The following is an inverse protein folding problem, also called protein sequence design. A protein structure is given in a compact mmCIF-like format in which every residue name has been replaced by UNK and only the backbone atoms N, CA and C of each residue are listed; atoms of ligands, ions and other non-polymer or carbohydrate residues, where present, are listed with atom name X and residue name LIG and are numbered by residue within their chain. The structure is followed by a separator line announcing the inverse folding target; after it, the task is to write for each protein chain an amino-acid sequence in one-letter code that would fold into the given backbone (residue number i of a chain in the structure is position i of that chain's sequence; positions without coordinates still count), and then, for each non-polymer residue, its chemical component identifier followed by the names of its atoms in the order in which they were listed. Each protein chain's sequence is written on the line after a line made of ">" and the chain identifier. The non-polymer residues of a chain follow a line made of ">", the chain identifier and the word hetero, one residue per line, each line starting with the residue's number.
data_IF_925021993024
#
_entry.id   IF_925021993024
#
_cell.length_a   1.000
_cell.length_b   1.000
_cell.length_c   1.000
_cell.angle_alpha   90.00
_cell.angle_beta   90.00
_cell.angle_gamma   90.00
#
_symmetry.space_group_name_H-M   'P 1'
#
loop_
_entity.id
_entity.type
_entity.pdbx_description
1 polymer ?
#
# COMPACT_ATOMS: atom_id res chain seq x y z
N UNK A 1 3.38 2.17 -26.36
CA UNK A 1 5.15 2.01 -26.54
C UNK A 1 5.04 0.56 -25.80
N UNK A 2 6.09 -0.30 -26.47
CA UNK A 2 6.53 -1.32 -25.73
C UNK A 2 7.59 -1.43 -24.37
N UNK A 3 7.48 -0.04 -23.92
CA UNK A 3 8.49 0.39 -22.56
C UNK A 3 7.68 0.60 -21.90
N UNK A 4 6.63 0.60 -21.33
CA UNK A 4 5.71 1.48 -20.49
C UNK A 4 5.21 0.02 -19.60
N UNK A 5 5.03 0.92 -17.94
CA UNK A 5 4.98 0.08 -17.15
C UNK A 5 3.47 -0.75 -17.29
N UNK A 6 3.20 -1.81 -16.48
CA UNK A 6 2.75 -2.89 -16.49
C UNK A 6 1.80 -2.94 -15.28
N UNK A 7 0.48 -3.56 -15.15
CA UNK A 7 -0.31 -3.64 -14.39
C UNK A 7 -0.33 -5.32 -14.43
N UNK A 8 0.41 -5.82 -13.71
CA UNK A 8 -0.05 -7.33 -13.41
C UNK A 8 -1.04 -8.18 -12.67
N UNK A 9 -1.59 -7.90 -11.34
CA UNK A 9 -2.04 -8.10 -10.91
C UNK A 9 -2.89 -6.89 -9.68
N UNK A 10 -4.21 -7.23 -9.39
CA UNK A 10 -4.48 -6.07 -8.24
C UNK A 10 -5.78 -7.08 -7.98
N UNK A 11 -6.07 -6.27 -6.63
CA UNK A 11 -7.34 -6.66 -5.41
C UNK A 11 -8.29 -5.43 -4.74
N UNK A 12 -9.21 -5.41 -5.08
CA UNK A 12 -9.70 -4.67 -4.41
C UNK A 12 -11.05 -5.27 -3.43
N UNK A 13 -11.08 -4.63 -2.02
CA UNK A 13 -12.07 -5.85 -1.07
C UNK A 13 -13.01 -4.53 -0.27
N UNK A 14 -13.85 -4.66 0.35
CA UNK A 14 -14.87 -3.70 0.84
C UNK A 14 -15.30 -4.30 1.99
N UNK A 15 -14.89 -4.21 3.25
CA UNK A 15 -16.16 -4.44 4.81
C UNK A 15 -16.94 -3.56 5.26
N UNK A 16 -17.98 -3.41 4.45
CA UNK A 16 -18.79 -2.13 4.90
C UNK A 16 -19.72 -2.27 6.62
N UNK A 17 -19.32 -3.60 7.09
CA UNK A 17 -19.97 -4.14 8.22
C UNK A 17 -19.01 -3.71 9.70
N UNK A 18 -17.77 -3.10 9.52
CA UNK A 18 -16.76 -2.06 10.00
C UNK A 18 -16.78 -0.77 9.59
N UNK A 19 -17.87 0.20 8.83
CA UNK A 19 -17.98 1.27 8.80
C UNK A 19 -17.72 2.39 10.17
N UNK A 20 -18.13 1.64 11.31
CA UNK A 20 -18.11 2.42 12.61
C UNK A 20 -17.06 2.51 13.46
N UNK A 21 -15.72 1.46 12.82
CA UNK A 21 -14.75 1.50 13.83
C UNK A 21 -13.79 3.00 13.20
N UNK A 22 -14.40 3.49 12.13
CA UNK A 22 -13.63 4.51 11.16
C UNK A 22 -14.31 5.49 10.00
N UNK A 23 -14.98 6.14 10.66
CA UNK A 23 -15.64 7.43 9.96
C UNK A 23 -15.58 8.77 9.80
N UNK A 24 -15.96 9.34 9.24
CA UNK A 24 -16.42 10.96 9.17
C UNK A 24 -17.61 10.84 8.97
N UNK A 25 -18.63 11.99 9.76
CA UNK A 25 -20.07 12.33 9.43
C UNK A 25 -19.75 13.79 8.53
N UNK A 26 -20.83 14.11 7.87
CA UNK A 26 -20.26 15.03 6.52
C UNK A 26 -20.52 16.65 8.03
N UNK A 27 -19.16 17.04 7.87
CA UNK A 27 -18.90 18.88 8.68
C UNK A 27 -18.74 18.17 9.75
N UNK A 28 -18.49 17.08 10.31
CA UNK A 28 -17.73 16.67 11.83
C UNK A 28 -16.33 16.13 11.42
N UNK A 29 -15.92 15.80 12.46
CA UNK A 29 -14.76 14.98 12.56
C UNK A 29 -13.95 13.61 12.75
N UNK A 30 -13.21 13.27 11.99
CA UNK A 30 -12.88 11.57 12.19
C UNK A 30 -12.62 11.31 13.24
N UNK A 31 -13.79 9.97 13.36
CA UNK A 31 -13.75 8.99 14.37
C UNK A 31 -12.82 7.64 14.37
N UNK A 32 -11.97 7.18 15.17
CA UNK A 32 -11.52 6.47 14.93
C UNK A 32 -10.99 5.16 16.15
N UNK A 33 -11.36 4.50 16.53
CA UNK A 33 -11.50 3.48 17.09
C UNK A 33 -10.05 2.54 16.91
N UNK A 34 -8.95 3.18 16.97
CA UNK A 34 -7.15 3.15 17.19
C UNK A 34 -6.84 1.90 17.25
N UNK A 35 -7.21 1.29 18.50
CA UNK A 35 -6.42 -0.19 18.20
C UNK A 35 -7.27 -0.98 17.60
N UNK A 36 -8.76 -1.33 16.98
CA UNK A 36 -9.47 -2.18 16.22
C UNK A 36 -9.27 -1.74 14.93
N UNK A 37 -8.99 -0.07 14.35
CA UNK A 37 -8.76 -0.10 13.44
C UNK A 37 -7.19 -0.62 12.76
N UNK A 38 -6.54 -0.68 13.73
CA UNK A 38 -4.75 -1.30 13.33
C UNK A 38 -4.77 -2.54 13.35
N UNK A 39 -5.58 -3.45 14.01
CA UNK A 39 -5.99 -5.04 13.66
C UNK A 39 -6.28 -5.09 11.93
N UNK A 40 -7.37 -4.59 11.90
CA UNK A 40 -8.02 -4.66 10.81
C UNK A 40 -7.15 -4.24 9.65
N UNK A 41 -6.96 -3.00 9.63
CA UNK A 41 -5.30 -2.31 8.92
C UNK A 41 -4.92 -3.42 8.40
N UNK A 42 -4.00 -4.33 9.60
CA UNK A 42 -2.90 -4.96 9.00
C UNK A 42 -3.93 -6.18 7.87
N UNK A 43 -5.14 -6.46 8.89
CA UNK A 43 -5.35 -7.62 8.29
C UNK A 43 -5.60 -7.78 6.75
N UNK A 44 -6.69 -6.60 6.56
CA UNK A 44 -6.71 -5.90 4.80
C UNK A 44 -5.60 -5.40 4.01
N UNK A 45 -4.44 -5.19 4.80
CA UNK A 45 -3.54 -5.09 4.08
C UNK A 45 -2.61 -5.89 3.63
N UNK A 46 -2.79 -7.17 4.71
CA UNK A 46 -1.71 -8.40 4.29
C UNK A 46 -2.77 -9.37 3.48
N UNK A 47 -3.57 -9.29 3.55
CA UNK A 47 -4.31 -10.00 2.18
C UNK A 47 -4.95 -9.50 0.75
N UNK A 48 -5.64 -8.50 0.86
CA UNK A 48 -5.46 -7.61 -0.30
C UNK A 48 -4.06 -8.02 -1.23
N UNK A 49 -3.11 -7.51 -0.34
CA UNK A 49 -1.68 -7.36 -0.72
C UNK A 49 -0.94 -9.13 -1.28
N UNK A 50 -1.40 -9.73 -0.73
CA UNK A 50 -1.19 -11.06 -1.36
C UNK A 50 -1.97 -12.29 -2.28
N UNK A 51 -3.35 -11.53 -2.30
CA UNK A 51 -4.15 -11.42 -3.48
C UNK A 51 -3.73 -11.06 -4.37
N UNK A 52 -3.13 -9.53 -4.35
CA UNK A 52 -2.38 -8.88 -5.65
C UNK A 52 -1.04 -9.66 -6.20
N UNK A 53 -0.76 -10.05 -5.27
CA UNK A 53 0.84 -11.05 -5.89
C UNK A 53 0.41 -11.74 -6.52
N UNK A 54 -0.37 -12.79 -5.60
CA UNK A 54 -0.87 -13.96 -6.04
C UNK A 54 -1.63 -13.52 -7.78
N UNK A 55 -2.79 -12.70 -7.82
CA UNK A 55 -2.98 -12.34 -9.00
C UNK A 55 -2.17 -12.29 -10.54
N UNK A 56 -0.83 -11.45 -9.74
CA UNK A 56 0.39 -10.83 -10.87
C UNK A 56 0.68 -12.45 -11.28
N UNK A 57 0.84 -13.44 -10.18
CA UNK A 57 1.87 -14.90 -10.82
C UNK A 57 2.87 -14.28 -10.29
N UNK A 58 3.14 -13.84 -9.41
CA UNK A 58 4.46 -13.28 -9.12
C UNK A 58 4.27 -13.92 -7.22
N UNK A 59 5.81 -14.04 -6.85
CA UNK A 59 6.28 -14.44 -5.20
C UNK A 59 6.58 -13.35 -4.14
N UNK A 60 6.24 -13.28 -3.26
CA UNK A 60 6.16 -12.22 -2.36
C UNK A 60 7.70 -11.53 -2.69
N UNK A 61 9.22 -12.73 -2.69
CA UNK A 61 10.42 -12.47 -3.04
C UNK A 61 10.89 -11.99 -4.46
N UNK A 62 10.10 -11.60 -5.49
CA UNK A 62 10.51 -10.86 -6.55
C UNK A 62 9.81 -9.43 -6.14
N UNK A 63 8.93 -9.00 -5.20
CA UNK A 63 8.90 -7.78 -5.16
C UNK A 63 9.70 -7.26 -5.04
N UNK A 64 11.00 -6.37 -5.97
CA UNK A 64 11.33 -5.26 -5.04
C UNK A 64 11.21 -3.79 -4.79
N UNK A 65 9.84 -3.88 -4.74
CA UNK A 65 9.46 -2.06 -3.37
C UNK A 65 8.10 -2.69 -3.08
N UNK A 66 7.86 -2.28 -2.01
CA UNK A 66 6.42 -2.11 -1.18
C UNK A 66 6.05 -0.57 -0.92
N UNK A 67 4.74 0.46 -2.13
CA UNK A 67 4.19 1.58 -1.48
C UNK A 67 3.36 1.80 -0.91
N UNK A 68 3.48 1.35 0.77
CA UNK A 68 2.03 1.47 1.34
C UNK A 68 1.36 2.48 1.69
N UNK A 69 -0.10 2.68 2.41
CA UNK A 69 -0.06 3.99 2.81
C UNK A 69 0.23 4.33 3.61
N UNK A 70 0.27 5.77 3.99
CA UNK A 70 1.37 5.81 5.30
C UNK A 70 0.79 6.52 6.64
N UNK A 71 -0.21 5.56 7.04
CA UNK A 71 -1.20 5.40 8.21
C UNK A 71 0.09 5.43 9.20
N UNK A 72 0.57 4.71 9.92
CA UNK A 72 1.58 4.32 10.62
C UNK A 72 2.49 2.93 10.53
N UNK A 73 3.50 3.65 10.66
CA UNK A 73 4.94 2.61 10.78
C UNK A 73 4.76 0.80 10.81
N UNK A 74 3.89 1.52 12.23
CA UNK A 74 3.71 -0.47 12.88
C UNK A 74 2.72 -1.05 12.55
N UNK A 75 1.51 -0.25 11.27
CA UNK A 75 1.09 -0.93 10.17
C UNK A 75 1.44 -1.56 9.49
N UNK A 76 2.48 -0.74 9.04
CA UNK A 76 3.17 -0.73 7.54
C UNK A 76 4.47 -2.26 8.08
N UNK A 77 5.27 -2.58 9.24
CA UNK A 77 5.54 -3.67 9.53
C UNK A 77 5.68 -4.56 10.11
N UNK A 78 4.40 -4.72 10.36
CA UNK A 78 3.64 -5.64 10.96
C UNK A 78 3.33 -6.14 9.52
N UNK A 79 2.39 -5.74 8.34
CA UNK A 79 1.94 -6.23 7.54
C UNK A 79 3.66 -7.02 6.11
N UNK A 80 4.27 -6.20 6.10
CA UNK A 80 5.51 -6.69 5.49
C UNK A 80 6.34 -7.81 6.20
N UNK A 81 6.05 -7.74 7.29
CA UNK A 81 6.44 -9.23 7.84
C UNK A 81 5.16 -10.27 7.44
N UNK A 82 3.88 -10.35 7.41
CA UNK A 82 2.95 -10.94 7.52
C UNK A 82 3.33 -11.41 6.05
N UNK A 83 3.49 -10.57 4.92
CA UNK A 83 3.80 -10.85 3.39
C UNK A 83 5.30 -11.62 2.98
N UNK A 84 5.88 -11.74 4.31
CA UNK A 84 7.16 -12.23 3.94
C UNK A 84 7.64 -11.51 3.25
N UNK A 85 7.84 -10.02 3.16
CA UNK A 85 9.12 -9.06 2.67
C UNK A 85 9.33 -8.16 3.26
N UNK A 86 11.05 -8.17 3.35
CA UNK A 86 11.62 -7.42 4.17
C UNK A 86 11.20 -5.78 4.36
N UNK A 87 11.12 -5.73 5.64
CA UNK A 87 10.65 -3.99 5.60
C UNK A 87 11.63 -2.71 5.09
N UNK A 88 13.19 -3.53 4.85
CA UNK A 88 14.00 -2.84 3.70
C UNK A 88 13.32 -2.14 2.23
N UNK A 89 12.39 -2.89 2.39
CA UNK A 89 12.14 -3.22 0.53
C UNK A 89 10.20 -2.37 0.93
N UNK A 90 9.75 -1.37 1.96
CA UNK A 90 9.01 -0.61 1.76
C UNK A 90 9.41 0.74 2.13
N UNK A 91 8.42 1.65 1.35
CA UNK A 91 9.12 3.43 1.20
C UNK A 91 8.11 3.63 2.53
N UNK A 92 8.89 4.14 3.81
CA UNK A 92 8.40 4.80 4.63
C UNK A 92 8.69 6.50 4.52
N UNK A 93 7.75 7.43 4.76
CA UNK A 93 7.86 8.45 4.86
C UNK A 93 6.67 9.18 5.80
N UNK A 94 6.58 8.87 6.30
CA UNK A 94 5.34 9.24 7.09
C UNK A 94 5.91 10.31 8.26
N UNK A 95 7.27 10.04 8.81
CA UNK A 95 8.18 10.58 9.50
C UNK A 95 8.25 12.25 8.61
N UNK A 96 8.02 12.55 7.36
CA UNK A 96 7.82 13.62 6.91
C UNK A 96 6.98 14.19 6.04
N UNK A 97 5.70 13.95 5.93
CA UNK A 97 4.63 13.75 5.40
C UNK A 97 3.14 13.73 6.48
N UNK A 98 3.69 12.99 7.92
CA UNK A 98 2.36 11.90 7.92
C UNK A 98 1.26 11.24 6.96
N UNK A 99 0.23 11.45 7.55
CA UNK A 99 -0.95 10.62 6.70
C UNK A 99 -1.48 11.97 6.26
N UNK A 100 -1.23 11.40 4.87
CA UNK A 100 -1.89 12.42 3.79
C UNK A 100 -2.54 11.71 2.91
N UNK A 101 -3.56 10.83 3.49
CA UNK A 101 -4.93 9.84 2.85
C UNK A 101 -4.22 9.64 1.77
N UNK A 102 -5.23 9.30 0.78
CA UNK A 102 -5.29 9.07 -0.64
C UNK A 102 -3.73 9.50 -1.34
N UNK A 103 -3.19 10.89 -0.88
CA UNK A 103 -1.92 11.23 -1.48
C UNK A 103 -0.61 10.91 -0.95
N UNK A 104 -1.18 9.98 0.02
CA UNK A 104 0.34 9.13 0.21
C UNK A 104 1.24 8.19 -0.21
N UNK A 105 0.27 7.24 -0.86
CA UNK A 105 0.87 6.27 -1.90
C UNK A 105 1.36 7.02 -3.33
N UNK A 106 0.88 8.24 -3.89
CA UNK A 106 1.47 8.81 -4.75
C UNK A 106 2.64 9.45 -4.14
N UNK A 107 2.55 10.32 -3.52
CA UNK A 107 3.87 10.69 -2.27
C UNK A 107 4.86 9.81 -2.38
N UNK A 108 4.79 8.52 -1.61
CA UNK A 108 5.57 8.14 -1.06
C UNK A 108 6.18 7.23 -2.25
N UNK A 109 5.83 7.13 -3.64
CA UNK A 109 6.32 6.50 -4.81
C UNK A 109 7.48 7.83 -5.07
N UNK A 110 6.82 8.72 -5.17
CA UNK A 110 7.43 10.58 -5.32
C UNK A 110 9.06 9.83 -4.87
N UNK A 111 9.23 10.07 -3.51
CA UNK A 111 10.02 10.32 -3.10
C UNK A 111 11.39 9.10 -3.65
N UNK A 112 10.27 7.99 -3.51
CA UNK A 112 11.42 6.47 -4.04
C UNK A 112 12.05 6.83 -5.46
N UNK A 113 11.44 7.40 -6.43
CA UNK A 113 11.47 7.99 -7.31
C UNK A 113 12.77 8.93 -7.03
N UNK A 114 12.94 9.94 -6.41
CA UNK A 114 13.76 10.88 -6.19
C UNK A 114 14.96 10.12 -5.88
N UNK A 115 15.21 9.45 -4.85
CA UNK A 115 15.98 8.27 -4.44
C UNK A 115 16.39 7.48 -4.79
N UNK A 116 16.34 7.30 -6.03
CA UNK A 116 16.48 6.36 -7.20
C UNK A 116 16.24 4.80 -6.43
N UNK A 117 15.42 4.49 -5.84
CA UNK A 117 14.97 3.71 -5.35
C UNK A 117 14.43 2.55 -6.34
N UNK A 118 13.88 3.07 -7.84
CA UNK A 118 12.94 2.69 -8.42
C UNK A 118 13.65 2.30 -9.60
N UNK A 119 13.58 1.24 -10.27
CA UNK A 119 14.35 0.93 -11.44
C UNK A 119 13.45 0.49 -12.44
N UNK A 120 14.12 0.01 -14.00
CA UNK A 120 13.24 -0.39 -15.09
C UNK A 120 12.85 -1.72 -14.58
N UNK A 121 11.88 -2.48 -14.69
CA UNK A 121 11.21 -3.47 -14.48
C UNK A 121 10.96 -3.72 -13.33
N UNK A 122 11.82 -2.89 -12.35
CA UNK A 122 10.95 -3.54 -10.94
C UNK A 122 9.57 -3.81 -10.59
N UNK A 123 9.03 -5.16 -9.76
CA UNK A 123 7.73 -5.05 -9.12
C UNK A 123 7.62 -4.46 -8.39
N UNK A 124 6.51 -3.50 -8.29
CA UNK A 124 6.17 -2.99 -6.83
C UNK A 124 4.60 -2.98 -6.91
N UNK A 125 4.69 -3.43 -5.69
CA UNK A 125 3.19 -3.35 -4.46
C UNK A 125 2.65 -2.29 -4.33
N UNK A 126 1.87 -1.56 -4.50
CA UNK A 126 1.01 -0.51 -3.88
C UNK A 126 0.21 -1.23 -3.18
N UNK A 127 -0.18 -0.87 -1.89
CA UNK A 127 -1.05 -1.32 -0.96
C UNK A 127 -1.59 -0.32 -0.23
N UNK A 128 -3.05 -0.85 0.36
CA UNK A 128 -3.48 0.63 1.29
C UNK A 128 -5.23 0.41 1.68
N UNK A 129 -5.09 0.97 2.86
CA UNK A 129 -6.57 0.61 3.27
C UNK A 129 -7.16 2.23 3.57
N UNK A 130 -8.83 2.11 3.76
CA UNK A 130 -9.17 3.33 4.30
C UNK A 130 -10.59 3.09 4.62
N UNK A 131 -11.29 4.18 5.43
CA UNK A 131 -13.20 4.07 5.79
C UNK A 131 -13.44 3.18 5.12
N UNK A 132 -14.29 2.54 5.62
CA UNK A 132 -15.60 1.71 4.90
C UNK A 132 -15.79 0.34 5.74
N UNK A 133 -14.85 -0.63 5.82
CA UNK A 133 -13.36 -0.23 5.72
C UNK A 133 -13.08 -0.86 4.37
N UNK A 134 -12.49 -0.13 3.41
CA UNK A 134 -11.89 -0.59 2.05
C UNK A 134 -10.07 -1.31 2.20
N UNK A 135 -9.97 -1.50 1.08
CA UNK A 135 -8.96 -2.36 1.03
C UNK A 135 -8.25 -2.81 -0.05
N UNK A 136 -7.16 -1.94 -0.98
CA UNK A 136 -6.64 -2.12 -2.51
C UNK A 136 -5.22 -2.28 -2.68
N UNK A 137 -4.82 -3.09 -3.45
CA UNK A 137 -3.29 -3.43 -3.57
C UNK A 137 -3.27 -3.58 -5.45
N UNK A 138 -2.31 -3.48 -5.62
CA UNK A 138 -1.69 -3.64 -7.35
C UNK A 138 -0.44 -3.97 -7.56
N UNK A 139 0.44 -4.54 -7.91
CA UNK A 139 1.33 -5.17 -8.39
C UNK A 139 1.41 -4.78 -9.50
N UNK A 140 2.43 -3.58 -10.24
CA UNK A 140 3.12 -3.27 -10.99
C UNK A 140 4.08 -3.42 -11.26
N UNK A 141 4.85 -3.75 -12.88
CA UNK A 141 5.98 -3.97 -13.19
C UNK A 141 6.03 -2.26 -14.15
N UNK A 142 7.34 -1.59 -13.14
CA UNK A 142 7.62 -0.73 -13.36
C UNK A 142 8.19 -0.56 -14.99
N UNK A 143 7.98 0.84 -15.92
CA UNK A 143 8.42 1.08 -17.13
C UNK A 143 10.13 1.37 -17.29
N UNK A 144 10.70 1.86 -18.16
CA UNK A 144 11.88 2.23 -18.44
C UNK A 144 11.75 3.75 -17.99
N UNK A 145 12.57 4.11 -17.35
CA UNK A 145 12.63 5.55 -16.77
C UNK A 145 13.86 6.29 -17.90
N UNK A 146 13.06 6.63 -18.74
CA UNK A 146 13.50 7.44 -19.60
C UNK A 146 13.93 9.07 -19.18
N UNK A 147 15.37 9.25 -18.64
CA UNK A 147 15.52 10.18 -18.15
C UNK A 147 15.77 12.26 -19.08
#
# INVERSE_FOLDING_TARGET
>A
SNNGGQLLGWDLRSAGELRDILFADIGGTIYMAGSEVFRKAVIAMTESGKAAIDSAGVSPSEISLVVPHQANIRIIETSMRKLGIPFENAVWVGDKTANTSAASIPIALGYALDSKRVKANDLILLVGFGAGMTAASAVIKWGEING
#
